data_IF_071343313394
#
_entry.id   IF_071343313394
#
_cell.length_a   1.000
_cell.length_b   1.000
_cell.length_c   1.000
_cell.angle_alpha   90.00
_cell.angle_beta   90.00
_cell.angle_gamma   90.00
#
_symmetry.space_group_name_H-M   'P 1'
#
loop_
_entity.id
_entity.type
_entity.pdbx_description
1 polymer ?
#
# COMPACT_ATOMS: atom_id res chain seq x y z
N UNK A 1 12.16 2.54 -16.18
CA UNK A 1 11.42 3.47 -14.59
C UNK A 1 10.38 3.66 -14.71
N UNK A 2 8.98 3.27 -15.54
CA UNK A 2 7.67 2.82 -14.69
C UNK A 2 7.35 1.44 -14.37
N UNK A 3 7.77 0.86 -14.60
CA UNK A 3 8.12 -0.46 -13.55
C UNK A 3 8.48 -0.84 -12.43
N UNK A 4 9.67 -0.16 -12.37
CA UNK A 4 10.13 -0.18 -10.98
C UNK A 4 9.11 1.07 -10.02
N UNK A 5 8.48 2.05 -10.59
CA UNK A 5 7.78 2.57 -9.83
C UNK A 5 6.23 2.53 -9.22
N UNK A 6 5.67 1.59 -10.18
CA UNK A 6 4.82 0.36 -10.42
C UNK A 6 4.73 -0.88 -9.21
N UNK A 7 5.92 -1.25 -9.46
CA UNK A 7 6.10 -2.65 -8.35
C UNK A 7 6.41 -1.69 -6.85
N UNK A 8 6.82 -0.77 -6.64
CA UNK A 8 7.29 0.03 -5.50
C UNK A 8 6.00 0.56 -5.23
N UNK A 9 5.05 0.97 -5.85
CA UNK A 9 3.64 1.80 -5.69
C UNK A 9 2.78 0.50 -5.02
N UNK A 10 3.00 -0.44 -5.76
CA UNK A 10 2.20 -1.56 -5.55
C UNK A 10 2.64 -2.44 -4.38
N UNK A 11 3.72 -2.56 -4.00
CA UNK A 11 4.41 -2.92 -2.72
C UNK A 11 4.22 -2.36 -1.26
N UNK A 12 4.13 -1.31 -1.40
CA UNK A 12 3.94 0.24 -0.10
C UNK A 12 3.10 0.14 0.18
N UNK A 13 1.75 0.13 -1.02
CA UNK A 13 0.22 -0.01 -0.35
C UNK A 13 -0.21 -1.11 -0.05
N UNK A 14 0.61 -2.43 -0.21
CA UNK A 14 0.39 -3.52 0.40
C UNK A 14 0.54 -3.29 2.09
N UNK A 15 1.98 -2.87 1.87
CA UNK A 15 2.91 -3.13 3.32
C UNK A 15 1.29 -1.96 4.01
N UNK A 16 1.11 -0.68 3.48
CA UNK A 16 0.43 -0.07 4.16
C UNK A 16 -0.88 -0.44 4.99
N UNK A 17 -1.39 -1.79 3.84
CA UNK A 17 -2.60 -2.27 4.03
C UNK A 17 -2.45 -3.41 5.30
N UNK A 18 -1.81 -4.09 5.24
CA UNK A 18 -1.13 -4.95 6.14
C UNK A 18 -1.12 -4.43 7.42
N UNK A 19 -0.47 -3.31 7.69
CA UNK A 19 0.30 -2.62 8.48
C UNK A 19 -0.96 -1.95 9.23
N UNK A 20 -1.94 -1.64 8.47
CA UNK A 20 -3.24 -1.02 8.76
C UNK A 20 -4.63 -2.33 9.56
N UNK A 21 -4.42 -3.74 8.86
CA UNK A 21 -5.08 -4.37 9.55
C UNK A 21 -4.63 -5.34 10.86
N UNK A 22 -3.04 -4.80 10.75
CA UNK A 22 -2.49 -5.34 12.04
C UNK A 22 -3.08 -4.20 13.09
N UNK A 23 -2.81 -3.02 12.99
CA UNK A 23 -3.24 -1.87 13.39
C UNK A 23 -4.26 -1.97 14.43
N UNK A 24 -5.70 -1.97 13.50
CA UNK A 24 -6.91 -1.93 13.92
C UNK A 24 -7.31 -2.80 14.68
N UNK A 25 -6.83 -4.42 14.81
CA UNK A 25 -6.96 -5.25 14.95
C UNK A 25 -6.31 -4.81 16.92
N UNK A 26 -5.61 -4.35 16.73
CA UNK A 26 -5.07 -4.08 18.40
C UNK A 26 -5.51 -2.52 18.76
N UNK A 27 -6.09 -1.78 18.08
CA UNK A 27 -6.84 -0.42 18.14
C UNK A 27 -8.43 -0.88 19.03
N UNK A 28 -8.69 -1.98 18.68
CA UNK A 28 -10.29 -2.62 19.56
C UNK A 28 -9.68 -2.52 20.99
N UNK A 29 -8.40 -2.58 21.39
CA UNK A 29 -8.08 -2.98 22.65
C UNK A 29 -7.62 -2.15 23.33
N UNK A 30 -7.40 -0.74 22.92
CA UNK A 30 -6.28 0.58 23.46
C UNK A 30 -7.51 1.61 23.01
N UNK A 31 -7.02 2.41 24.13
CA UNK A 31 -8.17 4.20 24.08
C UNK A 31 -6.92 4.95 23.54
N UNK A 32 -7.12 5.01 21.98
CA UNK A 32 -6.07 5.51 20.91
C UNK A 32 -7.04 7.42 20.86
N UNK A 33 -6.52 7.81 21.31
CA UNK A 33 -7.52 9.66 21.09
C UNK A 33 -8.24 9.73 19.42
N UNK A 34 -9.11 9.79 19.57
CA UNK A 34 -10.13 9.88 18.12
C UNK A 34 -9.62 10.18 16.74
N UNK A 35 -8.98 11.08 17.24
CA UNK A 35 -8.08 11.72 15.54
C UNK A 35 -6.86 10.73 14.74
N UNK A 36 -6.03 10.04 15.94
CA UNK A 36 -5.54 9.03 15.60
C UNK A 36 -6.24 8.07 14.63
N UNK A 37 -6.75 7.76 15.12
CA UNK A 37 -7.66 6.33 14.97
C UNK A 37 -8.71 6.79 13.91
N UNK A 38 -8.97 8.06 13.32
CA UNK A 38 -9.60 8.58 11.79
C UNK A 38 -8.67 8.59 10.67
N UNK A 39 -7.80 8.98 11.58
CA UNK A 39 -6.40 8.90 10.18
C UNK A 39 -5.83 7.79 10.13
N UNK A 40 -6.06 6.68 10.71
CA UNK A 40 -5.30 5.38 10.95
C UNK A 40 -6.23 4.58 9.99
N UNK A 41 -7.85 4.35 9.84
CA UNK A 41 -9.03 4.31 9.54
C UNK A 41 -8.66 4.37 8.05
N UNK A 42 -8.91 6.27 7.59
CA UNK A 42 -8.62 6.47 6.42
C UNK A 42 -7.46 6.09 5.62
N UNK A 43 -6.29 6.53 6.06
CA UNK A 43 -5.03 5.54 5.57
C UNK A 43 -5.39 4.30 4.97
N UNK A 44 -5.44 3.62 5.61
CA UNK A 44 -5.89 2.03 5.65
C UNK A 44 -7.04 1.69 4.10
N UNK A 45 -8.04 2.57 4.98
CA UNK A 45 -9.25 2.09 3.43
C UNK A 45 -8.43 2.70 2.33
N UNK A 46 -8.15 3.82 2.23
CA UNK A 46 -7.28 4.54 0.89
C UNK A 46 -6.38 3.59 0.46
N UNK A 47 -5.68 3.12 1.30
CA UNK A 47 -4.67 2.07 0.29
C UNK A 47 -5.13 0.99 -0.33
N UNK A 48 -6.18 0.16 -0.08
CA UNK A 48 -7.11 -0.45 -0.57
C UNK A 48 -7.38 0.21 -1.90
N UNK A 49 -8.27 1.38 -1.55
CA UNK A 49 -8.81 1.92 -3.30
C UNK A 49 -7.45 1.98 -4.16
N UNK A 50 -6.29 2.81 -3.52
CA UNK A 50 -4.97 2.98 -4.37
C UNK A 50 -4.76 1.31 -4.77
N UNK A 51 -4.78 0.63 -4.23
CA UNK A 51 -4.31 -0.89 -4.71
C UNK A 51 -5.25 -1.31 -6.19
N UNK A 52 -6.66 -1.04 -5.68
CA UNK A 52 -7.57 -1.39 -6.99
C UNK A 52 -6.89 -0.16 -8.18
N UNK A 53 -7.27 0.95 -8.05
CA UNK A 53 -6.61 1.50 -9.22
C UNK A 53 -5.00 1.23 -10.09
N UNK A 54 -4.27 1.10 -9.00
CA UNK A 54 -3.41 0.67 -9.43
C UNK A 54 -2.96 -0.82 -10.48
N UNK A 55 -4.35 -1.99 -9.85
CA UNK A 55 -4.11 -2.63 -10.73
C UNK A 55 -4.92 -2.58 -11.86
N UNK A 56 -5.70 -1.78 -12.11
CA UNK A 56 -6.65 -1.67 -13.42
C UNK A 56 -5.65 -0.67 -14.42
N UNK A 57 -4.67 0.29 -13.88
CA UNK A 57 -3.70 1.01 -14.60
C UNK A 57 -2.85 0.16 -14.95
N UNK A 58 -2.37 -0.78 -14.26
CA UNK A 58 -1.64 -2.17 -14.70
C UNK A 58 -1.43 -2.59 -15.83
N UNK A 59 -2.93 -2.76 -16.33
CA UNK A 59 -3.59 -3.64 -16.94
C UNK A 59 -3.85 -3.01 -18.23
N UNK A 60 -3.67 -1.49 -18.29
CA UNK A 60 -3.67 -0.86 -19.29
C UNK A 60 -2.05 -0.01 -20.12
N UNK A 61 -1.48 -0.45 -18.79
CA UNK A 61 0.04 0.00 -18.79
C UNK A 61 1.05 -0.96 -19.10
N UNK A 62 0.73 -2.16 -19.09
CA UNK A 62 1.89 -3.06 -19.36
C UNK A 62 1.25 -4.47 -19.38
N UNK A 63 1.99 -5.70 -20.10
CA UNK A 63 1.71 -6.72 -20.31
C UNK A 63 0.26 -7.52 -19.39
N UNK A 64 -0.53 -7.94 -19.54
CA UNK A 64 -1.81 -8.67 -18.87
C UNK A 64 -1.50 -9.89 -17.63
N UNK A 65 -0.36 -10.06 -17.51
CA UNK A 65 -0.08 -10.80 -16.53
C UNK A 65 1.32 -10.51 -15.60
N UNK A 66 1.39 -8.93 -15.78
CA UNK A 66 2.15 -8.08 -14.57
C UNK A 66 1.62 -7.86 -13.67
N UNK A 67 0.63 -7.17 -13.88
CA UNK A 67 -0.32 -6.39 -12.68
C UNK A 67 -0.95 -7.63 -11.48
N UNK A 68 -1.23 -9.08 -11.91
CA UNK A 68 -1.41 -10.17 -10.66
C UNK A 68 0.08 -10.39 -10.17
N UNK A 69 1.22 -10.78 -11.31
CA UNK A 69 2.64 -10.85 -11.07
C UNK A 69 2.88 -10.33 -9.74
N UNK A 70 2.67 -8.54 -9.91
CA UNK A 70 3.11 -7.56 -9.16
C UNK A 70 2.37 -7.87 -7.43
N UNK A 71 1.00 -8.17 -7.70
CA UNK A 71 0.23 -8.00 -6.87
C UNK A 71 0.61 -9.59 -5.77
N UNK A 72 1.09 -10.49 -6.48
CA UNK A 72 1.12 -11.78 -5.59
C UNK A 72 2.68 -11.32 -4.55
N UNK A 73 3.50 -10.86 -5.34
CA UNK A 73 4.62 -10.76 -5.27
C UNK A 73 5.03 -9.67 -4.19
N UNK A 74 3.82 -8.75 -4.06
CA UNK A 74 3.42 -7.83 -2.72
C UNK A 74 2.83 -8.48 -1.82
N UNK A 75 2.33 -9.44 -1.96
CA UNK A 75 1.00 -10.07 -1.15
C UNK A 75 2.32 -11.10 -0.41
N UNK A 76 3.49 -11.47 -1.18
CA UNK A 76 4.14 -12.42 -0.16
C UNK A 76 5.54 -11.72 0.49
N UNK A 77 5.85 -10.91 -0.25
CA UNK A 77 6.75 -9.77 0.79
C UNK A 77 6.21 -8.88 1.68
N UNK A 78 4.83 -8.80 2.07
CA UNK A 78 4.14 -7.75 2.65
C UNK A 78 3.73 -8.91 3.88
N UNK A 79 3.81 -10.13 3.52
CA UNK A 79 3.45 -11.70 4.53
C UNK A 79 4.71 -11.65 5.18
N UNK A 80 5.84 -11.48 4.56
CA UNK A 80 6.91 -11.81 5.42
C UNK A 80 7.13 -10.71 6.42
N UNK A 81 6.63 -9.38 5.48
CA UNK A 81 7.39 -7.53 6.21
C UNK A 81 6.69 -8.28 7.60
N UNK A 82 5.59 -8.62 7.61
CA UNK A 82 4.21 -8.69 8.75
C UNK A 82 4.55 -9.28 9.74
N UNK A 83 4.91 -10.73 9.40
CA UNK A 83 5.81 -11.73 10.57
C UNK A 83 7.13 -11.02 11.01
N UNK A 84 8.48 -10.65 10.55
CA UNK A 84 9.69 -9.81 10.52
C UNK A 84 9.44 -9.13 11.30
N UNK A 85 8.71 -8.09 10.86
CA UNK A 85 9.22 -6.84 11.44
C UNK A 85 8.37 -6.22 12.23
N UNK A 86 8.33 -5.65 13.26
CA UNK A 86 7.72 -5.23 14.29
C UNK A 86 7.18 -3.53 13.76
N UNK A 87 6.27 -3.45 12.43
CA UNK A 87 5.91 -2.49 12.04
C UNK A 87 5.04 -1.73 13.40
N UNK A 88 5.11 -0.45 13.79
CA UNK A 88 4.45 0.41 15.09
C UNK A 88 3.46 0.85 13.64
N UNK A 89 2.47 1.31 14.61
CA UNK A 89 1.28 2.10 13.82
C UNK A 89 2.11 3.27 12.55
N UNK A 90 2.87 3.95 12.89
CA UNK A 90 3.48 5.14 12.34
C UNK A 90 3.73 4.69 10.92
N UNK A 91 4.35 3.47 10.71
CA UNK A 91 4.85 2.76 9.36
C UNK A 91 3.97 3.13 8.48
N UNK A 92 2.31 2.44 8.75
CA UNK A 92 1.68 2.86 7.78
C UNK A 92 1.14 3.73 7.07
N UNK A 93 0.97 5.11 7.50
CA UNK A 93 0.79 6.06 7.39
C UNK A 93 1.94 6.72 6.78
N UNK A 94 3.26 6.66 6.72
CA UNK A 94 4.71 6.78 5.99
C UNK A 94 4.68 6.15 4.96
N UNK A 95 4.21 4.87 5.24
CA UNK A 95 3.88 3.77 3.71
C UNK A 95 3.38 4.03 3.01
N UNK A 96 2.22 4.78 3.24
CA UNK A 96 0.61 4.85 2.17
C UNK A 96 1.26 6.39 1.60
N UNK A 97 2.14 7.28 2.48
CA UNK A 97 2.61 8.75 1.51
C UNK A 97 3.38 8.79 0.43
N UNK A 98 4.37 6.96 0.78
CA UNK A 98 5.30 6.85 -0.47
C UNK A 98 4.50 6.33 -1.55
N UNK A 99 3.65 5.88 -1.19
CA UNK A 99 2.79 4.92 -2.26
C UNK A 99 2.12 5.77 -3.08
N UNK A 100 1.50 6.69 -2.40
CA UNK A 100 0.62 7.84 -3.05
C UNK A 100 2.06 8.60 -4.11
N UNK A 101 3.24 9.31 -3.53
CA UNK A 101 4.11 9.39 -4.26
C UNK A 101 4.74 8.59 -5.58
N UNK A 102 4.77 6.80 -5.39
CA UNK A 102 5.20 6.43 -5.89
C UNK A 102 4.51 6.30 -7.18
N UNK A 103 3.12 6.72 -6.37
CA UNK A 103 2.05 5.88 -8.09
C UNK A 103 1.64 7.54 -9.02
N UNK A 104 2.22 8.36 -8.75
CA UNK A 104 1.96 9.96 -9.34
C UNK A 104 3.40 9.98 -10.11
N UNK A 105 4.38 9.30 -9.77
CA UNK A 105 5.75 9.64 -10.53
C UNK A 105 5.40 8.37 -11.38
N UNK A 106 5.23 7.46 -11.03
CA UNK A 106 4.51 6.43 -12.35
C UNK A 106 3.74 6.94 -13.41
N UNK A 107 2.26 7.56 -12.73
CA UNK A 107 1.08 7.96 -13.78
C UNK A 107 2.32 9.35 -14.62
N UNK A 108 3.37 10.37 -13.77
CA UNK A 108 4.00 11.35 -14.46
C UNK A 108 5.19 10.59 -15.86
N UNK A 109 5.75 9.08 -15.42
CA UNK A 109 6.34 8.45 -16.66
C UNK A 109 5.52 7.82 -17.54
N UNK A 110 3.93 7.55 -17.81
CA UNK A 110 3.15 7.46 -18.79
C UNK A 110 2.53 8.76 -19.44
N UNK A 111 2.57 9.95 -19.05
CA UNK A 111 1.98 10.79 -19.54
C UNK A 111 3.07 11.85 -20.46
N UNK A 112 4.27 11.82 -20.02
CA UNK A 112 5.48 11.96 -20.86
C UNK A 112 6.36 11.30 -21.60
#
# INVERSE_FOLDING_TARGET
MAMALYLSATLLTMLAGIDYARTSRSLGSQPVPGLWRNIYLTAGTSAMFLQLGLLIIGFFAFEWWTPPLALVASVVVGGICYRVIRLQGWYATLGFVLAVIATLLFIGTLLG
#
